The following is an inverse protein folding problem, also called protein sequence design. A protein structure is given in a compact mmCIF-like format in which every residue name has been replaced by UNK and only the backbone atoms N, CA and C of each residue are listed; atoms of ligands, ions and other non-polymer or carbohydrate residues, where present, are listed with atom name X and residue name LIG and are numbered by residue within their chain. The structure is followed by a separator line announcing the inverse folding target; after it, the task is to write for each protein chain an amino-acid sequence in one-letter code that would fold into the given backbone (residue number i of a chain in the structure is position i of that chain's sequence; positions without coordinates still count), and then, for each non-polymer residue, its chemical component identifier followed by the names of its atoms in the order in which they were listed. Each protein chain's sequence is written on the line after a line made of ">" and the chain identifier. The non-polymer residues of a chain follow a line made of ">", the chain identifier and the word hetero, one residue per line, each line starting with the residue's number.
data_IF_434892247258
#
_entry.id   IF_434892247258
#
_cell.length_a   1.000
_cell.length_b   1.000
_cell.length_c   1.000
_cell.angle_alpha   90.00
_cell.angle_beta   90.00
_cell.angle_gamma   90.00
#
_symmetry.space_group_name_H-M   'P 1'
#
loop_
_entity.id
_entity.type
_entity.pdbx_description
1 polymer ?
#
# COMPACT_ATOMS: atom_id res chain seq x y z
N UNK A 1 -59.61 -36.50 -45.57
CA UNK A 1 -58.30 -37.21 -45.60
C UNK A 1 -57.71 -35.73 -45.41
N UNK A 2 -57.02 -36.20 -43.92
CA UNK A 2 -55.48 -36.28 -44.01
C UNK A 2 -54.60 -35.06 -44.01
N UNK A 3 -54.04 -34.19 -43.46
CA UNK A 3 -53.67 -34.22 -42.11
C UNK A 3 -53.12 -32.68 -41.37
N UNK A 4 -53.36 -32.83 -40.21
CA UNK A 4 -52.67 -32.60 -38.92
C UNK A 4 -51.42 -31.87 -39.23
N UNK A 5 -51.15 -31.27 -38.74
CA UNK A 5 -49.64 -30.21 -38.69
C UNK A 5 -49.60 -29.18 -38.06
N UNK A 6 -49.68 -29.24 -36.52
CA UNK A 6 -49.22 -28.46 -35.62
C UNK A 6 -47.75 -27.60 -36.06
N UNK A 7 -47.57 -26.52 -35.95
CA UNK A 7 -46.40 -25.72 -36.03
C UNK A 7 -46.14 -25.40 -35.06
N UNK A 8 -45.48 -25.93 -34.24
CA UNK A 8 -44.86 -26.09 -32.93
C UNK A 8 -43.59 -25.00 -33.09
N UNK A 9 -43.67 -23.80 -32.82
CA UNK A 9 -42.07 -23.00 -33.31
C UNK A 9 -41.59 -23.21 -31.82
N UNK A 10 -40.32 -23.72 -31.94
CA UNK A 10 -39.29 -24.30 -31.22
C UNK A 10 -38.67 -23.21 -30.74
N UNK A 11 -39.07 -22.41 -29.52
CA UNK A 11 -38.50 -21.08 -28.83
C UNK A 11 -37.17 -21.83 -28.53
N UNK A 12 -36.05 -21.83 -29.28
CA UNK A 12 -34.36 -22.14 -28.84
C UNK A 12 -33.86 -21.14 -27.67
N UNK A 13 -34.53 -21.26 -26.26
CA UNK A 13 -33.96 -20.75 -25.19
C UNK A 13 -31.93 -20.91 -25.26
N UNK A 14 -31.66 -19.95 -25.61
CA UNK A 14 -30.10 -19.76 -25.82
C UNK A 14 -29.88 -19.73 -23.80
N UNK A 15 -29.88 -20.44 -23.05
CA UNK A 15 -29.48 -20.08 -21.87
C UNK A 15 -27.95 -19.86 -21.96
N UNK A 16 -27.21 -18.80 -22.55
CA UNK A 16 -26.19 -18.44 -22.28
C UNK A 16 -25.90 -18.16 -20.58
N UNK A 17 -25.25 -19.63 -20.17
CA UNK A 17 -24.86 -19.52 -18.79
C UNK A 17 -23.01 -18.27 -18.96
N UNK A 18 -23.69 -17.68 -18.18
CA UNK A 18 -23.16 -16.66 -17.39
C UNK A 18 -22.44 -17.07 -16.37
N UNK A 19 -20.76 -17.66 -16.84
CA UNK A 19 -20.11 -18.18 -15.79
C UNK A 19 -19.59 -16.90 -15.21
N UNK A 20 -20.51 -16.33 -13.67
CA UNK A 20 -20.05 -15.39 -12.91
C UNK A 20 -19.04 -16.35 -12.28
N UNK A 21 -17.75 -16.04 -12.85
CA UNK A 21 -16.44 -16.07 -11.87
C UNK A 21 -16.90 -14.86 -10.69
N UNK A 22 -17.09 -15.23 -9.99
CA UNK A 22 -16.73 -14.39 -8.56
C UNK A 22 -15.51 -14.22 -8.77
N UNK A 23 -14.68 -13.14 -9.60
CA UNK A 23 -13.30 -12.45 -9.22
C UNK A 23 -14.53 -11.47 -8.16
N UNK A 24 -14.08 -12.12 -6.98
CA UNK A 24 -13.48 -11.28 -5.69
C UNK A 24 -12.81 -10.29 -6.49
N UNK A 25 -13.04 -9.01 -6.93
CA UNK A 25 -12.28 -7.61 -7.58
C UNK A 25 -10.97 -7.99 -6.52
N UNK A 26 -9.90 -8.31 -7.07
CA UNK A 26 -8.52 -8.39 -6.59
C UNK A 26 -8.15 -7.14 -6.06
N UNK A 27 -8.66 -6.64 -4.33
CA UNK A 27 -7.64 -5.67 -4.05
C UNK A 27 -6.45 -5.45 -4.17
N UNK A 28 -5.95 -6.36 -5.09
CA UNK A 28 -4.50 -6.71 -4.92
C UNK A 28 -3.82 -6.56 -6.52
N UNK A 29 -2.80 -5.55 -6.46
CA UNK A 29 -2.02 -5.02 -7.67
C UNK A 29 -0.45 -5.26 -7.83
N UNK A 30 0.04 -5.66 -8.61
CA UNK A 30 1.36 -4.89 -8.78
C UNK A 30 1.49 -3.95 -9.64
N UNK A 31 2.92 -3.34 -8.84
CA UNK A 31 3.31 -1.80 -9.42
C UNK A 31 4.51 -1.89 -10.56
N UNK A 32 4.72 -1.34 -11.16
CA UNK A 32 5.85 -1.66 -12.47
C UNK A 32 7.16 -1.80 -11.89
N UNK A 33 7.73 -1.45 -10.53
CA UNK A 33 8.97 -1.70 -9.51
C UNK A 33 8.70 -3.43 -8.89
N UNK A 34 7.50 -3.86 -9.16
CA UNK A 34 7.50 -5.15 -8.71
C UNK A 34 7.02 -5.05 -7.09
N UNK A 35 6.39 -3.77 -6.69
CA UNK A 35 5.86 -4.00 -5.42
C UNK A 35 3.97 -4.48 -5.34
N UNK A 36 4.02 -5.56 -4.45
CA UNK A 36 2.37 -5.85 -4.60
C UNK A 36 2.01 -4.74 -3.37
N UNK A 37 0.58 -4.05 -3.85
CA UNK A 37 -0.10 -3.32 -3.66
C UNK A 37 -0.99 -3.61 -3.07
N UNK A 38 -2.22 -3.50 -2.41
CA UNK A 38 -3.39 -3.74 -1.80
C UNK A 38 -4.05 -2.69 -0.86
N UNK A 39 -5.44 -2.54 -1.74
CA UNK A 39 -6.49 -1.45 -0.88
C UNK A 39 -7.44 -1.99 0.08
N UNK A 40 -7.46 -1.34 1.20
CA UNK A 40 -8.01 -1.77 2.49
C UNK A 40 -9.27 -0.42 3.00
N UNK A 41 -10.21 -1.01 3.63
CA UNK A 41 -10.92 0.34 3.59
C UNK A 41 -10.86 1.26 4.48
N UNK A 42 -9.41 1.13 5.43
CA UNK A 42 -8.62 2.22 6.18
C UNK A 42 -7.78 2.01 6.89
N UNK A 43 -6.88 2.58 7.50
CA UNK A 43 -5.75 2.32 8.16
C UNK A 43 -6.06 1.62 9.38
N UNK A 44 -6.96 0.86 9.86
CA UNK A 44 -7.39 0.33 11.00
C UNK A 44 -7.39 -1.60 10.34
N UNK A 45 -7.34 -1.36 8.87
CA UNK A 45 -7.91 -2.67 8.66
C UNK A 45 -6.31 -2.93 7.71
N UNK A 46 -5.62 -4.04 7.71
CA UNK A 46 -4.16 -4.32 7.24
C UNK A 46 -4.74 -4.98 6.03
N UNK A 47 -3.56 -4.80 5.02
CA UNK A 47 -3.53 -5.81 3.67
C UNK A 47 -3.51 -6.99 4.36
N UNK A 48 -3.95 -8.12 3.06
CA UNK A 48 -3.64 -9.51 3.43
C UNK A 48 -2.14 -10.04 3.37
N UNK A 49 -1.20 -8.87 2.45
CA UNK A 49 0.08 -9.70 2.33
C UNK A 49 1.05 -9.58 3.68
N UNK A 50 0.13 -9.36 4.80
CA UNK A 50 0.88 -9.10 5.95
C UNK A 50 0.37 -10.56 6.83
N UNK A 51 -0.19 -11.49 6.56
CA UNK A 51 -1.02 -12.37 7.31
C UNK A 51 0.15 -12.71 7.66
N UNK A 52 1.32 -13.56 7.18
CA UNK A 52 2.59 -14.48 7.88
C UNK A 52 3.79 -13.25 7.78
N UNK A 53 3.74 -12.26 7.72
CA UNK A 53 4.73 -11.44 8.12
C UNK A 53 4.90 -11.38 9.53
N UNK A 54 6.51 -11.34 10.47
CA UNK A 54 6.80 -11.34 11.44
C UNK A 54 5.98 -10.17 12.02
N UNK A 55 5.29 -10.21 13.71
CA UNK A 55 4.73 -9.35 13.93
C UNK A 55 5.42 -7.91 14.39
N UNK A 56 6.35 -7.61 14.48
CA UNK A 56 7.29 -6.70 14.35
C UNK A 56 6.74 -5.35 13.04
N UNK A 57 6.83 -6.25 11.75
CA UNK A 57 6.85 -5.93 10.23
C UNK A 57 5.12 -5.53 10.62
N UNK A 58 4.16 -6.22 10.83
CA UNK A 58 2.97 -5.86 11.55
C UNK A 58 2.54 -4.48 12.14
N UNK A 59 3.02 -4.71 13.36
CA UNK A 59 2.99 -3.24 14.05
C UNK A 59 3.67 -1.76 13.39
N UNK A 60 4.63 -1.98 12.54
CA UNK A 60 5.64 -0.62 12.32
C UNK A 60 4.59 -0.30 10.75
N UNK A 61 3.76 -1.43 9.88
CA UNK A 61 2.59 -0.90 9.13
C UNK A 61 1.49 -0.54 9.37
N UNK A 62 0.89 -1.15 10.37
CA UNK A 62 -0.22 -0.71 10.98
C UNK A 62 0.22 0.94 11.67
N UNK A 63 1.37 1.09 12.54
CA UNK A 63 1.84 2.41 13.00
C UNK A 63 1.79 3.13 11.87
N UNK A 64 2.66 2.68 10.38
CA UNK A 64 2.97 3.76 9.01
C UNK A 64 1.54 4.15 8.54
N UNK A 65 0.51 3.18 9.14
CA UNK A 65 -0.65 3.65 8.31
C UNK A 65 -1.44 4.69 8.68
N UNK A 66 -1.28 4.87 10.08
CA UNK A 66 -2.24 5.56 11.12
C UNK A 66 -1.19 7.06 11.04
N UNK A 67 0.05 7.11 10.36
CA UNK A 67 1.17 7.96 10.30
C UNK A 67 1.55 8.61 9.63
N UNK A 68 0.98 8.25 7.93
CA UNK A 68 1.13 8.53 6.53
C UNK A 68 1.45 9.87 7.03
N UNK A 69 1.05 10.86 7.35
CA UNK A 69 0.83 12.38 6.92
C UNK A 69 2.13 12.84 7.44
N UNK A 70 2.96 12.11 9.03
CA UNK A 70 4.02 12.70 9.31
C UNK A 70 5.02 12.16 7.97
N UNK A 71 5.05 10.59 7.62
CA UNK A 71 6.07 9.89 7.09
C UNK A 71 6.26 10.32 5.98
N UNK A 72 5.25 11.46 4.88
CA UNK A 72 5.16 11.81 3.22
C UNK A 72 6.63 13.14 3.61
N UNK A 73 6.73 13.52 4.56
CA UNK A 73 7.73 14.44 5.08
C UNK A 73 9.30 13.77 5.89
N UNK A 74 9.38 12.31 5.71
CA UNK A 74 10.64 11.69 6.27
C UNK A 74 11.30 10.89 5.08
N UNK A 75 12.45 11.51 4.51
CA UNK A 75 12.99 10.55 3.47
C UNK A 75 13.34 9.01 4.47
N UNK A 76 13.15 8.30 2.93
CA UNK A 76 14.04 6.93 3.17
C UNK A 76 15.69 6.84 2.67
N UNK A 77 16.38 6.51 3.45
CA UNK A 77 17.77 6.09 2.94
C UNK A 77 18.29 4.64 2.83
N UNK A 78 17.45 3.78 2.05
CA UNK A 78 17.20 2.53 2.01
C UNK A 78 17.80 2.26 0.61
N UNK A 79 18.07 3.51 -0.33
CA UNK A 79 18.60 3.47 -2.10
C UNK A 79 17.96 2.89 -2.96
N UNK A 80 16.45 2.09 -2.86
CA UNK A 80 15.63 2.12 -3.81
C UNK A 80 14.48 3.39 -4.14
N UNK A 81 14.49 4.50 -3.70
CA UNK A 81 13.67 5.96 -4.24
C UNK A 81 13.62 6.16 -6.11
N UNK A 82 14.80 5.71 -6.53
CA UNK A 82 14.53 5.79 -7.77
C UNK A 82 13.70 4.80 -8.76
N UNK A 83 14.46 3.25 -8.05
CA UNK A 83 14.02 1.94 -8.23
C UNK A 83 12.41 2.00 -7.94
N UNK A 84 11.78 2.35 -7.22
CA UNK A 84 10.74 1.84 -6.37
C UNK A 84 9.85 3.33 -7.07
N UNK A 85 10.55 4.27 -7.48
CA UNK A 85 9.53 5.49 -7.34
C UNK A 85 8.74 6.21 -6.10
N UNK A 86 9.75 5.56 -5.04
CA UNK A 86 8.99 6.37 -3.72
C UNK A 86 9.58 8.03 -3.75
N UNK A 87 8.84 8.61 -2.90
CA UNK A 87 8.70 9.95 -2.52
C UNK A 87 9.29 10.44 -1.23
N UNK A 88 9.06 9.65 -0.35
CA UNK A 88 9.04 9.33 1.26
C UNK A 88 9.09 7.92 1.60
N UNK A 89 9.24 7.78 2.88
CA UNK A 89 9.66 6.72 3.89
C UNK A 89 7.75 6.49 3.86
N UNK A 90 6.80 6.97 3.96
CA UNK A 90 5.38 6.82 3.57
C UNK A 90 5.12 5.51 2.49
N UNK A 91 5.94 6.02 1.49
CA UNK A 91 5.74 5.04 0.45
C UNK A 91 6.22 3.79 0.14
N UNK A 92 6.81 3.27 1.44
CA UNK A 92 7.10 2.12 1.71
C UNK A 92 6.24 1.32 2.16
N UNK A 93 5.33 2.12 2.34
CA UNK A 93 4.41 1.07 3.46
C UNK A 93 3.07 1.16 2.52
N UNK A 94 2.63 2.52 2.24
CA UNK A 94 1.32 3.25 1.97
C UNK A 94 1.77 4.14 0.44
N UNK A 95 1.13 3.31 -0.65
CA UNK A 95 1.31 4.19 -2.08
C UNK A 95 0.23 5.21 -2.11
N UNK A 96 -1.04 5.21 -1.52
CA UNK A 96 -2.20 6.32 -1.46
C UNK A 96 -3.40 6.04 0.23
N UNK A 97 -3.39 6.95 0.15
CA UNK A 97 -5.02 7.18 0.95
C UNK A 97 -5.47 8.33 0.04
N UNK A 98 -7.21 7.48 0.11
CA UNK A 98 -8.06 8.37 -0.82
C UNK A 98 -9.11 8.85 0.02
N UNK A 99 -9.54 10.06 -0.69
CA UNK A 99 -10.47 10.47 -0.10
C UNK A 99 -11.41 10.03 0.38
N UNK A 100 -11.75 8.79 0.23
CA UNK A 100 -12.77 7.76 1.36
C UNK A 100 -12.50 7.43 2.27
N UNK A 101 -10.93 7.69 2.67
CA UNK A 101 -10.39 7.46 4.14
C UNK A 101 -9.43 5.72 3.63
N UNK A 102 -9.82 5.16 2.39
CA UNK A 102 -9.13 3.47 2.03
C UNK A 102 -7.96 3.99 1.73
N UNK A 103 -6.90 3.26 2.11
CA UNK A 103 -5.49 2.63 2.15
C UNK A 103 -4.99 2.18 1.15
N UNK A 104 -4.64 2.42 -0.21
CA UNK A 104 -3.74 1.66 -0.79
C UNK A 104 -2.38 1.13 -0.39
N UNK A 105 -2.07 0.10 0.41
CA UNK A 105 -0.84 -0.42 0.73
C UNK A 105 0.02 -0.82 -0.31
N UNK A 106 1.78 -0.77 0.37
CA UNK A 106 2.48 -1.25 -0.38
C UNK A 106 3.60 -2.20 0.29
N UNK A 107 3.59 -3.19 -0.08
CA UNK A 107 4.53 -3.97 0.52
C UNK A 107 6.14 -3.84 0.63
N UNK A 108 6.38 -2.75 -0.34
CA UNK A 108 8.07 -2.94 -0.36
C UNK A 108 8.77 -2.76 0.93
N UNK A 109 8.22 -1.89 2.27
CA UNK A 109 8.70 -2.41 4.06
C UNK A 109 9.21 -3.38 4.27
N UNK A 110 8.18 -4.33 3.93
CA UNK A 110 8.94 -5.66 4.56
C UNK A 110 10.10 -6.29 4.07
N UNK A 111 10.32 -6.09 2.88
CA UNK A 111 11.48 -6.58 2.63
C UNK A 111 12.89 -5.63 2.85
N UNK A 112 12.60 -4.53 3.71
CA UNK A 112 13.94 -3.44 3.99
C UNK A 112 14.12 -3.25 5.52
N UNK A 113 14.68 -3.48 6.17
CA UNK A 113 14.64 -3.25 7.07
C UNK A 113 15.12 -1.17 7.27
N UNK A 114 15.87 -0.99 7.02
CA UNK A 114 16.09 0.19 6.75
C UNK A 114 14.68 1.13 7.11
N UNK A 115 13.89 0.73 5.65
CA UNK A 115 12.40 1.22 5.96
C UNK A 115 11.67 1.12 6.99
N UNK A 116 11.75 -0.23 8.07
CA UNK A 116 10.85 0.13 9.11
C UNK A 116 11.74 0.75 10.24
N UNK A 117 13.29 1.05 10.22
CA UNK A 117 13.63 1.29 11.18
C UNK A 117 13.49 2.92 11.39
N UNK A 118 13.41 3.92 9.78
CA UNK A 118 12.92 4.91 10.31
C UNK A 118 11.62 5.57 9.90
N UNK A 119 10.46 4.57 9.71
CA UNK A 119 9.07 4.84 10.32
C UNK A 119 8.99 4.69 12.00
N UNK A 120 9.35 3.57 12.21
CA UNK A 120 9.54 3.27 13.65
C UNK A 120 10.10 4.49 14.30
N UNK A 121 10.99 5.01 14.16
CA UNK A 121 12.04 5.76 15.02
C UNK A 121 10.91 7.10 14.97
N UNK A 122 11.15 7.73 13.30
CA UNK A 122 9.61 8.84 13.28
C UNK A 122 9.01 8.68 13.85
N UNK A 123 8.10 7.62 14.19
CA UNK A 123 6.42 7.57 14.61
C UNK A 123 7.06 8.02 16.40
N UNK A 124 7.77 7.43 16.79
CA UNK A 124 8.43 6.98 17.85
C UNK A 124 8.36 8.46 18.79
N UNK A 125 9.31 9.42 17.84
CA UNK A 125 9.56 10.63 18.07
C UNK A 125 8.43 11.72 18.21
N UNK A 126 7.40 11.02 17.35
CA UNK A 126 6.20 11.86 16.99
C UNK A 126 4.77 11.61 18.04
N UNK A 127 5.25 10.69 19.04
CA UNK A 127 4.75 10.53 20.19
C UNK A 127 5.75 11.10 21.64
N UNK A 128 6.12 11.62 21.38
CA UNK A 128 7.32 11.75 22.50
C UNK A 128 6.72 13.77 22.09
N UNK A 129 5.96 13.63 20.96
CA UNK A 129 5.72 15.38 20.64
C UNK A 129 6.24 16.24 20.33
N UNK A 130 7.49 15.29 19.29
CA UNK A 130 8.76 16.20 18.66
C UNK A 130 7.65 16.93 17.30
N UNK A 131 8.30 18.33 16.72
CA UNK A 131 7.61 18.53 15.72
C UNK A 131 7.87 17.86 14.62
N UNK A 132 7.03 18.13 13.52
CA UNK A 132 7.76 17.15 12.16
C UNK A 132 9.18 17.69 11.73
N UNK A 133 9.39 18.70 11.70
CA UNK A 133 10.35 19.20 11.05
C UNK A 133 11.66 19.00 12.20
N UNK A 134 11.61 18.65 13.12
CA UNK A 134 12.80 18.32 14.14
C UNK A 134 13.06 16.60 14.02
N UNK A 135 11.60 16.10 13.67
CA UNK A 135 11.93 14.98 13.31
C UNK A 135 12.12 14.69 11.91
N UNK A 136 12.19 15.30 10.90
CA UNK A 136 12.97 15.38 9.98
C UNK A 136 14.30 15.58 9.88
N UNK A 137 14.86 16.68 10.51
CA UNK A 137 16.08 16.85 10.70
C UNK A 137 16.66 15.64 11.54
N UNK A 138 16.59 15.25 12.91
CA UNK A 138 16.92 13.98 13.42
C UNK A 138 17.47 12.95 11.92
N UNK A 139 15.93 12.55 11.07
CA UNK A 139 16.70 11.70 10.56
C UNK A 139 17.56 11.83 9.60
N UNK A 140 17.74 12.71 8.63
CA UNK A 140 18.36 13.44 8.07
C UNK A 140 19.64 13.82 8.49
N UNK A 141 20.04 13.97 9.48
CA UNK A 141 21.89 14.07 10.33
C UNK A 141 21.53 12.94 10.82
N UNK A 142 20.57 11.89 11.16
CA UNK A 142 21.55 10.16 11.14
C UNK A 142 21.17 9.04 10.35
N UNK A 143 20.91 9.49 9.08
CA UNK A 143 20.83 8.77 7.96
C UNK A 143 21.89 9.50 6.42
N UNK A 144 22.26 10.32 7.37
CA UNK A 144 23.19 11.61 5.59
C UNK A 144 24.22 10.84 5.68
N UNK A 145 24.80 10.12 6.49
CA UNK A 145 26.53 9.10 6.22
C UNK A 145 26.38 8.08 6.29
N UNK A 146 27.11 7.08 5.41
CA UNK A 146 26.52 5.46 5.33
C UNK A 146 25.84 4.76 4.46
N UNK A 147 24.40 5.35 4.66
CA UNK A 147 23.69 5.54 3.59
C UNK A 147 23.50 5.81 2.35
N UNK A 148 22.12 5.42 1.64
CA UNK A 148 22.21 5.90 0.01
C UNK A 148 21.48 7.33 0.11
N UNK A 149 21.29 8.00 -1.01
CA UNK A 149 20.69 9.14 -1.25
C UNK A 149 18.63 9.14 -0.81
N UNK A 150 19.29 10.07 -0.26
CA UNK A 150 17.52 10.46 0.38
C UNK A 150 16.34 9.74 -0.62
N UNK A 151 15.23 9.54 -0.55
CA UNK A 151 13.78 9.90 -1.50
C UNK A 151 13.84 11.50 -1.67
N UNK A 152 13.34 12.20 -2.62
CA UNK A 152 12.86 13.58 -3.10
C UNK A 152 11.96 14.12 -2.27
N UNK A 153 12.05 13.86 -0.62
CA UNK A 153 10.49 14.73 0.36
C UNK A 153 11.17 15.82 0.37
N UNK A 154 10.21 16.65 0.15
CA UNK A 154 10.18 18.21 0.70
C UNK A 154 10.34 18.50 2.09
N UNK A 155 10.77 19.55 2.60
CA UNK A 155 10.70 19.57 4.14
C UNK A 155 9.59 20.14 4.46
N UNK A 156 9.35 19.62 5.82
CA UNK A 156 7.50 20.47 6.01
C UNK A 156 7.95 21.62 6.22
N UNK A 157 6.86 22.32 6.04
CA UNK A 157 6.35 23.96 6.04
C UNK A 157 6.40 24.32 8.02
#
# INVERSE_FOLDING_TARGET
>A
MKYKGIIVLLILTLFISACSSNKEQSNQEYAPNGDLQEKTASADVLPTFLKDQREEIRLVYQAAGKSAELLQWIPCYCGCAESAGHQSSMNCFVKNINEDGSVVWDDHGTRCGICLQIAAESIAMKQEGKSVKDIRYYIDEKYKEGYAKPTNTPMPL
#
